data_IF_916228984939
#
_entry.id   IF_916228984939
#
_cell.length_a   1.000
_cell.length_b   1.000
_cell.length_c   1.000
_cell.angle_alpha   90.00
_cell.angle_beta   90.00
_cell.angle_gamma   90.00
#
_symmetry.space_group_name_H-M   'P 1'
#
loop_
_entity.id
_entity.type
_entity.pdbx_description
1 polymer ?
#
# COMPACT_ATOMS: atom_id res chain seq x y z
N UNK A 1 -18.27 -14.74 -2.75
CA UNK A 1 -16.89 -14.35 -2.61
C UNK A 1 -16.25 -14.27 -3.49
N UNK A 2 -15.82 -13.49 -4.61
CA UNK A 2 -14.81 -13.23 -5.80
C UNK A 2 -13.58 -13.46 -5.22
N UNK A 3 -13.04 -14.71 -6.01
CA UNK A 3 -11.85 -14.75 -5.33
C UNK A 3 -10.95 -13.75 -5.60
N UNK A 4 -9.72 -13.34 -4.84
CA UNK A 4 -8.22 -12.75 -5.57
C UNK A 4 -8.37 -12.84 -7.42
N UNK A 5 -7.80 -11.77 -7.71
CA UNK A 5 -7.09 -12.09 -9.23
C UNK A 5 -5.91 -13.06 -9.10
N UNK A 6 -5.44 -13.13 -8.29
CA UNK A 6 -4.14 -13.96 -8.13
C UNK A 6 -5.14 -15.71 -8.27
N UNK A 7 -6.35 -15.80 -7.08
CA UNK A 7 -6.51 -17.22 -6.89
C UNK A 7 -7.31 -17.58 -7.90
N UNK A 8 -7.85 -16.98 -8.93
CA UNK A 8 -8.65 -17.28 -9.87
C UNK A 8 -7.94 -17.72 -11.05
N UNK A 9 -6.41 -16.70 -11.50
CA UNK A 9 -5.36 -17.49 -12.11
C UNK A 9 -4.85 -18.35 -11.59
N UNK A 10 -4.75 -18.87 -10.34
CA UNK A 10 -3.97 -20.52 -10.16
C UNK A 10 -4.92 -21.54 -10.79
N UNK A 11 -6.58 -21.35 -9.97
CA UNK A 11 -7.06 -22.33 -10.86
C UNK A 11 -7.10 -22.45 -12.44
N UNK A 12 -7.23 -21.31 -13.38
CA UNK A 12 -6.73 -21.32 -14.82
C UNK A 12 -5.82 -22.27 -14.99
N UNK A 13 -4.60 -21.55 -14.84
CA UNK A 13 -3.19 -22.34 -14.99
C UNK A 13 -3.14 -24.04 -14.73
N UNK A 14 -3.95 -24.57 -13.69
CA UNK A 14 -4.08 -25.72 -13.28
C UNK A 14 -4.69 -26.62 -14.13
N UNK A 15 -5.91 -26.01 -14.60
CA UNK A 15 -6.93 -26.26 -15.86
C UNK A 15 -6.11 -26.52 -17.18
N UNK A 16 -5.17 -25.85 -17.26
CA UNK A 16 -4.18 -25.68 -18.55
C UNK A 16 -3.32 -26.82 -18.02
N UNK A 17 -3.30 -27.80 -17.26
CA UNK A 17 -2.21 -28.43 -16.65
C UNK A 17 -0.37 -28.05 -16.48
N UNK A 18 -0.33 -26.67 -16.41
CA UNK A 18 0.41 -26.16 -15.46
C UNK A 18 0.88 -26.57 -14.22
N UNK A 19 2.07 -27.08 -14.08
CA UNK A 19 2.02 -27.75 -12.74
C UNK A 19 2.18 -26.90 -11.74
N UNK A 20 0.83 -26.20 -10.93
CA UNK A 20 1.34 -24.93 -10.38
C UNK A 20 1.78 -25.29 -8.48
N UNK A 21 3.08 -25.52 -8.44
CA UNK A 21 3.69 -26.18 -7.23
C UNK A 21 3.27 -25.32 -5.57
N UNK A 22 3.74 -24.54 -5.52
CA UNK A 22 2.88 -23.44 -4.42
C UNK A 22 2.42 -22.25 -4.79
N UNK A 23 1.81 -21.89 -3.56
CA UNK A 23 1.69 -20.26 -3.69
C UNK A 23 1.79 -19.21 -2.44
N UNK A 24 2.51 -18.08 -2.89
CA UNK A 24 2.96 -17.23 -1.50
C UNK A 24 2.21 -15.92 -1.45
N UNK A 25 1.83 -15.90 -0.49
CA UNK A 25 0.61 -14.93 0.12
C UNK A 25 1.31 -13.80 0.82
N UNK A 26 1.34 -12.67 0.38
CA UNK A 26 1.47 -11.22 1.07
C UNK A 26 0.55 -10.93 2.00
N UNK A 27 0.70 -9.81 2.59
CA UNK A 27 -0.26 -9.57 3.18
C UNK A 27 -1.58 -9.45 2.84
N UNK A 28 -2.57 -9.45 3.62
CA UNK A 28 -3.84 -9.58 3.00
C UNK A 28 -4.20 -11.18 3.12
N UNK A 29 -2.98 -11.91 2.83
CA UNK A 29 -3.64 -13.32 2.43
C UNK A 29 -3.74 -14.32 0.47
N UNK A 30 -3.59 -15.16 0.63
CA UNK A 30 -3.60 -15.49 -0.76
C UNK A 30 -5.46 -14.72 -1.53
N UNK A 31 -6.04 -14.66 -0.72
CA UNK A 31 -7.41 -13.94 -1.03
C UNK A 31 -8.23 -12.83 -0.77
N UNK A 32 -6.72 -12.15 -0.04
CA UNK A 32 -6.84 -10.56 -0.05
C UNK A 32 -7.62 -10.12 1.00
N UNK A 33 -8.38 -10.84 2.02
CA UNK A 33 -9.51 -10.82 2.71
C UNK A 33 -8.92 -10.71 4.23
N UNK A 34 -7.71 -10.54 4.67
CA UNK A 34 -7.44 -10.90 6.03
C UNK A 34 -6.83 -9.39 6.20
N UNK A 35 -7.48 -8.87 7.31
CA UNK A 35 -7.43 -7.67 7.92
C UNK A 35 -5.71 -6.98 7.96
N UNK A 36 -5.28 -5.66 7.57
CA UNK A 36 -4.02 -4.60 7.82
C UNK A 36 -3.28 -5.34 8.76
N UNK A 37 -2.07 -5.95 8.88
CA UNK A 37 -1.27 -6.43 9.77
C UNK A 37 -1.57 -7.58 10.30
N UNK A 38 -2.74 -8.72 9.85
CA UNK A 38 -2.43 -10.07 10.50
C UNK A 38 -1.55 -11.17 10.24
N UNK A 39 -1.19 -11.61 11.13
CA UNK A 39 -0.42 -12.73 11.22
C UNK A 39 -0.70 -13.96 10.33
N UNK A 40 -0.20 -14.18 8.75
CA UNK A 40 -1.03 -15.11 7.89
C UNK A 40 0.28 -16.13 8.26
N UNK A 41 -0.63 -17.56 8.44
CA UNK A 41 0.01 -18.83 8.60
C UNK A 41 0.03 -19.42 6.92
N UNK A 42 0.92 -20.24 7.38
CA UNK A 42 0.92 -21.37 5.91
C UNK A 42 -0.12 -21.91 6.59
N UNK A 43 -0.39 -22.65 5.14
CA UNK A 43 -1.92 -23.46 4.95
C UNK A 43 -1.72 -24.55 3.52
N UNK A 44 -2.64 -25.07 3.83
CA UNK A 44 -2.70 -25.56 2.16
C UNK A 44 -4.33 -25.04 1.94
N UNK A 45 -4.31 -24.46 0.42
CA UNK A 45 -5.65 -24.19 -0.22
C UNK A 45 -6.66 -24.98 -0.52
N UNK A 46 -7.85 -25.12 0.10
CA UNK A 46 -8.77 -26.17 0.08
C UNK A 46 -9.60 -26.72 -1.36
N UNK A 47 -9.48 -25.65 -2.04
CA UNK A 47 -10.13 -25.50 -3.55
C UNK A 47 -8.64 -26.19 -4.72
N UNK A 48 -7.56 -25.88 -4.38
CA UNK A 48 -6.78 -26.89 -5.17
C UNK A 48 -5.58 -27.36 -4.78
N UNK A 49 -5.79 -27.63 -3.13
CA UNK A 49 -4.75 -28.74 -2.20
C UNK A 49 -3.27 -28.23 -2.58
N UNK A 50 -3.38 -27.28 -2.94
CA UNK A 50 -1.87 -26.25 -2.80
C UNK A 50 -1.24 -25.78 -1.90
N UNK A 51 0.08 -25.83 -1.09
CA UNK A 51 0.59 -25.13 -0.21
C UNK A 51 0.92 -23.22 -0.57
N UNK A 52 0.09 -22.66 0.37
CA UNK A 52 0.59 -21.51 0.45
C UNK A 52 1.35 -21.20 1.76
N UNK A 53 2.43 -20.33 1.01
CA UNK A 53 3.45 -20.10 2.13
C UNK A 53 3.35 -18.42 2.18
N UNK A 54 3.03 -18.44 3.47
CA UNK A 54 3.06 -16.87 3.87
C UNK A 54 4.15 -16.15 4.16
N UNK A 55 4.06 -14.58 3.25
CA UNK A 55 4.87 -13.87 3.35
C UNK A 55 4.94 -12.39 4.10
N UNK A 56 3.62 -12.73 5.14
CA UNK A 56 3.80 -12.16 5.78
C UNK A 56 3.24 -12.20 7.74
N UNK A 57 3.77 -13.20 8.26
CA UNK A 57 3.72 -13.25 9.76
C UNK A 57 4.90 -13.21 10.87
N UNK A 58 4.70 -13.91 11.66
CA UNK A 58 5.92 -13.17 13.12
C UNK A 58 6.93 -14.07 13.02
N UNK A 59 7.07 -15.18 12.29
CA UNK A 59 7.94 -16.09 11.95
C UNK A 59 9.13 -15.48 10.68
N UNK A 60 8.87 -14.49 9.91
CA UNK A 60 9.65 -14.42 8.81
C UNK A 60 9.83 -12.56 8.93
N UNK A 61 10.82 -12.52 7.93
CA UNK A 61 10.88 -10.91 7.89
C UNK A 61 10.11 -10.39 6.54
N UNK A 62 8.99 -9.74 6.50
CA UNK A 62 8.14 -9.22 5.88
C UNK A 62 8.59 -9.19 4.37
N UNK A 63 7.90 -10.25 3.49
CA UNK A 63 7.83 -9.81 2.06
C UNK A 63 9.28 -10.96 1.46
N UNK A 64 10.43 -11.56 2.43
CA UNK A 64 11.02 -12.49 1.84
C UNK A 64 10.79 -13.92 1.96
N UNK A 65 11.04 -14.26 0.86
CA UNK A 65 10.78 -15.56 0.39
C UNK A 65 12.20 -16.53 0.48
N UNK A 66 11.76 -17.54 1.38
CA UNK A 66 13.39 -18.40 2.17
C UNK A 66 13.59 -19.32 0.73
N UNK A 67 15.00 -19.46 0.61
CA UNK A 67 15.73 -20.53 -0.46
C UNK A 67 15.15 -21.83 -0.44
N UNK A 68 15.10 -22.29 0.69
CA UNK A 68 14.18 -23.62 0.76
C UNK A 68 12.68 -24.12 0.16
N UNK A 69 11.39 -22.72 0.72
CA UNK A 69 10.91 -22.51 -0.36
C UNK A 69 10.74 -22.58 -1.83
N UNK A 70 11.78 -21.96 -2.39
CA UNK A 70 11.69 -22.44 -4.01
C UNK A 70 12.32 -23.27 -4.37
N UNK A 71 13.06 -24.58 -3.59
CA UNK A 71 13.26 -25.60 -4.19
C UNK A 71 12.09 -26.39 -4.92
N UNK A 72 12.46 -26.64 -6.21
CA UNK A 72 11.31 -27.38 -7.35
C UNK A 72 11.08 -26.81 -8.10
N UNK A 73 11.39 -25.45 -7.88
CA UNK A 73 10.21 -23.96 -8.63
C UNK A 73 10.86 -23.62 -9.78
N UNK A 74 10.41 -23.79 -10.90
CA UNK A 74 11.52 -23.48 -12.11
C UNK A 74 11.05 -21.86 -12.66
N UNK A 75 9.70 -21.30 -12.04
CA UNK A 75 9.43 -20.23 -12.54
C UNK A 75 8.32 -19.11 -11.53
N UNK A 76 9.41 -18.32 -11.14
CA UNK A 76 7.70 -17.44 -10.12
C UNK A 76 7.13 -16.76 -11.39
N UNK A 77 5.42 -16.25 -11.00
CA UNK A 77 4.90 -15.41 -11.24
C UNK A 77 4.56 -14.54 -10.13
N UNK A 78 4.78 -13.08 -10.11
CA UNK A 78 3.76 -12.06 -9.18
C UNK A 78 2.67 -11.69 -10.30
N UNK A 79 1.55 -11.95 -9.57
CA UNK A 79 0.15 -11.10 -10.15
C UNK A 79 -0.20 -11.06 -8.90
N UNK A 80 -0.24 -9.78 -8.56
CA UNK A 80 -0.72 -9.09 -7.32
C UNK A 80 -1.07 -7.59 -7.83
N UNK A 81 -2.73 -7.30 -7.37
CA UNK A 81 -2.67 -5.78 -8.05
C UNK A 81 -2.04 -4.77 -6.56
N UNK A 82 -1.48 -3.69 -7.33
CA UNK A 82 -0.83 -2.64 -6.34
C UNK A 82 -1.82 -1.08 -7.01
N UNK A 83 -1.54 -0.55 -5.93
CA UNK A 83 -2.64 1.11 -5.92
C UNK A 83 -1.89 2.17 -5.93
N UNK A 84 -0.16 2.19 -6.44
CA UNK A 84 0.24 2.81 -6.91
C UNK A 84 0.78 4.02 -5.87
N UNK A 85 0.90 3.77 -4.59
CA UNK A 85 1.36 4.49 -3.60
C UNK A 85 1.97 3.70 -2.55
N UNK A 86 3.31 4.56 -2.43
CA UNK A 86 4.65 3.92 -2.13
C UNK A 86 4.80 2.53 -0.37
N UNK A 87 3.31 3.47 0.58
CA UNK A 87 3.19 3.12 1.52
C UNK A 87 2.12 1.40 1.29
N UNK A 88 1.58 1.52 0.61
CA UNK A 88 1.08 -0.27 -0.09
C UNK A 88 2.17 -1.46 -0.31
N UNK A 89 2.09 -2.38 0.54
CA UNK A 89 3.44 -2.93 0.96
C UNK A 89 3.52 -3.86 -0.50
N UNK A 90 2.74 -4.43 -1.40
CA UNK A 90 2.80 -5.20 -2.77
C UNK A 90 4.29 -4.57 -2.99
N UNK A 91 4.35 -3.31 -3.14
CA UNK A 91 5.53 -3.21 -4.12
C UNK A 91 7.10 -3.60 -3.55
N UNK A 92 6.90 -3.63 -1.83
CA UNK A 92 7.99 -4.48 -1.11
C UNK A 92 7.88 -5.66 -1.30
N UNK A 93 6.49 -6.32 -0.89
CA UNK A 93 6.53 -7.72 -1.53
C UNK A 93 7.55 -8.21 -2.90
N UNK A 94 7.15 -6.97 -4.17
CA UNK A 94 7.75 -7.44 -5.44
C UNK A 94 9.87 -7.06 -4.82
N UNK A 95 9.78 -6.43 -4.45
CA UNK A 95 10.95 -6.48 -4.34
C UNK A 95 11.47 -7.59 -3.52
N UNK A 96 11.25 -8.10 -2.62
CA UNK A 96 11.89 -9.21 -1.83
C UNK A 96 11.86 -10.58 -2.79
N UNK A 97 10.43 -10.60 -3.62
CA UNK A 97 10.62 -11.64 -4.84
C UNK A 97 11.45 -11.62 -5.98
N UNK A 98 11.63 -10.20 -6.18
CA UNK A 98 12.77 -10.23 -7.07
C UNK A 98 14.34 -10.83 -6.48
N UNK A 99 14.66 -10.26 -5.15
CA UNK A 99 15.85 -10.76 -4.68
C UNK A 99 15.91 -12.24 -4.63
N UNK A 100 14.68 -12.70 -4.36
CA UNK A 100 14.88 -14.56 -3.98
C UNK A 100 15.04 -15.10 -5.61
N UNK A 101 14.16 -13.95 -5.91
CA UNK A 101 14.41 -15.14 -8.17
C UNK A 101 15.76 -14.99 -8.64
N UNK A 102 16.27 -13.26 -8.15
CA UNK A 102 17.82 -13.13 -8.36
C UNK A 102 18.95 -14.39 -7.87
N UNK A 103 19.00 -14.39 -6.36
CA UNK A 103 19.89 -15.18 -5.60
C UNK A 103 19.58 -16.98 -6.32
N UNK A 104 18.70 -17.25 -6.56
CA UNK A 104 18.55 -18.31 -6.75
C UNK A 104 17.96 -18.33 -8.29
N UNK A 105 18.11 -17.57 -9.19
CA UNK A 105 18.54 -17.83 -10.67
C UNK A 105 16.99 -18.63 -11.19
N UNK A 106 16.12 -17.94 -10.52
CA UNK A 106 14.58 -18.70 -11.11
C UNK A 106 14.15 -17.17 -11.77
N UNK A 107 13.42 -17.58 -13.34
CA UNK A 107 12.73 -16.46 -13.74
C UNK A 107 11.52 -16.30 -13.17
N UNK A 108 11.48 -14.46 -13.20
CA UNK A 108 10.07 -14.18 -12.98
C UNK A 108 9.29 -13.42 -13.58
N UNK A 109 8.00 -13.97 -13.70
CA UNK A 109 7.63 -13.02 -14.94
C UNK A 109 6.45 -12.11 -13.82
N UNK A 110 6.27 -11.08 -14.13
CA UNK A 110 5.24 -10.04 -13.80
C UNK A 110 4.33 -9.66 -14.55
N UNK A 111 2.81 -10.28 -14.20
CA UNK A 111 1.48 -9.97 -15.09
C UNK A 111 1.28 -8.21 -14.41
N UNK A 112 1.71 -7.35 -15.49
CA UNK A 112 1.17 -5.52 -15.40
C UNK A 112 0.29 -6.01 -14.98
N UNK A 113 -0.52 -4.74 -14.44
CA UNK A 113 -1.50 -4.12 -13.82
C UNK A 113 -2.05 -2.61 -13.75
N UNK A 114 -3.49 -2.38 -13.95
CA UNK A 114 -3.21 -0.72 -14.38
C UNK A 114 -3.43 -0.67 -12.77
N UNK A 115 -2.93 0.37 -12.77
CA UNK A 115 -2.58 1.39 -11.47
C UNK A 115 -3.79 2.25 -11.24
N UNK A 116 -4.38 2.29 -10.42
CA UNK A 116 -5.55 3.70 -10.21
C UNK A 116 -5.23 4.82 -9.90
N UNK A 117 -4.06 5.33 -9.67
CA UNK A 117 -3.34 6.21 -9.12
C UNK A 117 -2.33 6.80 -10.52
N UNK A 118 -2.36 6.05 -11.05
CA UNK A 118 -1.31 6.39 -12.01
C UNK A 118 -1.30 7.81 -12.85
N UNK A 119 -2.34 8.72 -12.51
CA UNK A 119 -2.87 10.18 -13.34
C UNK A 119 -2.34 11.32 -13.02
N UNK A 120 -1.21 10.83 -11.52
CA UNK A 120 0.09 12.10 -11.53
C UNK A 120 0.90 11.41 -10.56
N UNK A 121 2.04 12.07 -10.31
CA UNK A 121 3.41 11.87 -9.48
C UNK A 121 3.52 12.63 -8.55
N UNK A 122 3.30 12.70 -7.08
CA UNK A 122 3.43 13.59 -6.54
C UNK A 122 3.86 12.88 -5.03
N UNK A 123 4.14 13.91 -3.41
CA UNK A 123 4.29 13.62 -2.59
C UNK A 123 5.78 13.86 -2.16
N UNK A 124 6.15 13.88 -0.66
CA UNK A 124 7.89 13.59 -0.66
C UNK A 124 8.40 12.43 -1.14
N UNK A 125 9.22 12.60 -1.70
CA UNK A 125 10.13 11.26 -2.16
C UNK A 125 11.25 10.71 -0.82
N UNK A 126 11.30 9.21 -0.83
CA UNK A 126 11.70 8.68 0.35
C UNK A 126 13.36 9.05 0.87
N UNK A 127 13.67 9.06 1.77
CA UNK A 127 14.86 9.54 2.05
C UNK A 127 15.19 8.50 2.90
N UNK A 128 16.41 7.36 2.44
CA UNK A 128 16.94 6.32 2.83
C UNK A 128 17.01 5.97 4.13
N UNK A 129 17.65 7.26 4.77
CA UNK A 129 17.16 6.69 6.40
C UNK A 129 15.66 6.05 6.74
N UNK A 130 14.53 6.57 6.38
CA UNK A 130 13.64 6.36 6.74
C UNK A 130 12.93 4.87 5.51
N UNK A 131 14.02 4.42 5.39
CA UNK A 131 13.75 2.68 4.46
C UNK A 131 13.01 2.06 5.42
N UNK A 132 11.62 1.04 4.88
CA UNK A 132 10.57 0.35 5.62
C UNK A 132 10.31 -0.62 5.15
N UNK A 133 9.62 -1.85 5.18
CA UNK A 133 8.72 -2.14 4.58
C UNK A 133 7.05 -1.64 3.65
N UNK A 134 7.40 -0.25 4.39
CA UNK A 134 6.60 0.58 3.76
C UNK A 134 6.77 1.63 2.57
N UNK A 135 8.03 1.43 2.64
CA UNK A 135 8.61 2.45 1.65
C UNK A 135 10.44 2.03 1.23
N UNK A 136 10.44 1.47 0.39
CA UNK A 136 11.73 0.14 0.10
C UNK A 136 12.50 1.58 -0.42
N UNK A 137 12.25 2.32 -1.97
CA UNK A 137 12.60 2.85 -2.46
C UNK A 137 12.77 4.39 -2.23
N UNK A 138 13.46 4.90 -3.59
CA UNK A 138 13.69 6.37 -3.39
C UNK A 138 12.49 6.52 -4.29
N UNK A 139 11.22 6.83 -4.19
CA UNK A 139 10.34 7.08 -5.01
C UNK A 139 9.18 8.17 -4.22
N UNK A 140 8.46 8.99 -4.68
CA UNK A 140 7.36 9.94 -4.41
C UNK A 140 6.33 8.83 -3.24
N UNK A 141 5.38 9.69 -2.53
CA UNK A 141 3.82 8.83 -2.55
C UNK A 141 3.73 8.13 -3.16
N UNK A 142 3.22 8.91 -4.29
CA UNK A 142 2.68 8.14 -5.53
C UNK A 142 3.48 8.73 -6.44
N UNK A 143 3.55 7.80 -7.38
CA UNK A 143 5.24 7.43 -7.87
C UNK A 143 4.80 6.89 -9.63
N UNK A 144 3.31 6.76 -10.03
CA UNK A 144 2.69 6.69 -11.00
C UNK A 144 2.89 5.93 -12.36
N UNK A 145 4.12 4.73 -11.72
CA UNK A 145 4.14 3.48 -12.27
C UNK A 145 3.10 2.05 -12.04
N UNK A 146 3.01 1.31 -13.16
CA UNK A 146 2.51 0.22 -13.38
C UNK A 146 3.45 -0.92 -12.10
N UNK A 147 2.87 -1.63 -11.61
CA UNK A 147 3.59 -2.64 -11.42
C UNK A 147 4.89 -3.52 -11.89
N UNK A 148 4.56 -3.43 -13.55
CA UNK A 148 5.31 -3.88 -14.36
C UNK A 148 6.51 -2.66 -14.55
N UNK A 149 6.26 -1.92 -14.63
CA UNK A 149 7.26 -0.73 -14.71
C UNK A 149 8.13 -0.27 -13.81
N UNK A 150 7.27 -0.36 -12.57
CA UNK A 150 8.29 -0.36 -10.95
C UNK A 150 9.37 -1.44 -11.06
N UNK A 151 8.59 -2.64 -11.24
CA UNK A 151 9.56 -4.19 -11.41
C UNK A 151 10.84 -3.46 -12.52
N UNK A 152 10.57 -3.26 -13.23
CA UNK A 152 11.54 -2.93 -14.70
C UNK A 152 12.76 -1.77 -14.13
N UNK A 153 12.12 -0.86 -12.94
CA UNK A 153 12.87 0.08 -12.36
C UNK A 153 13.65 -0.34 -11.03
N UNK A 154 12.88 -1.37 -10.54
CA UNK A 154 13.61 -1.73 -9.27
C UNK A 154 14.82 -2.85 -10.17
N UNK A 155 14.72 -3.08 -11.14
CA UNK A 155 16.55 -3.84 -11.69
C UNK A 155 16.97 -3.41 -12.48
N UNK A 156 16.84 -2.05 -13.26
CA UNK A 156 17.57 -0.95 -13.71
C UNK A 156 18.66 0.14 -12.92
N UNK A 157 17.85 0.28 -11.68
CA UNK A 157 18.57 1.04 -10.78
C UNK A 157 19.27 0.44 -9.88
N UNK A 158 19.58 -1.02 -10.33
CA UNK A 158 20.31 -1.76 -8.92
C UNK A 158 20.07 -2.19 -7.61
N UNK A 159 18.55 -1.77 -7.29
CA UNK A 159 17.83 -1.49 -6.10
C UNK A 159 17.99 -2.70 -5.10
N UNK A 160 18.49 -3.93 -5.78
CA UNK A 160 18.26 -5.21 -4.97
C UNK A 160 19.47 -5.47 -4.49
N UNK A 161 20.10 -6.52 -3.28
CA UNK A 161 21.28 -6.33 -2.88
C UNK A 161 22.12 -6.66 -3.58
N UNK A 162 23.21 -6.18 -3.46
CA UNK A 162 24.68 -6.74 -3.92
C UNK A 162 24.75 -5.97 -5.48
N UNK A 163 23.19 -5.30 -6.03
CA UNK A 163 23.17 -5.16 -7.48
C UNK A 163 23.00 -6.03 -8.37
N UNK A 164 22.32 -7.32 -7.54
CA UNK A 164 21.80 -8.39 -8.42
C UNK A 164 20.60 -8.11 -9.43
N UNK A 165 20.46 -8.48 -10.49
CA UNK A 165 19.56 -8.78 -11.11
C UNK A 165 18.25 -9.71 -11.31
N UNK A 166 17.16 -9.54 -11.20
CA UNK A 166 16.11 -10.23 -11.36
C UNK A 166 16.10 -11.05 -13.12
N UNK A 167 16.41 -12.17 -13.64
CA UNK A 167 15.37 -12.29 -15.18
C UNK A 167 14.34 -12.31 -14.88
N UNK A 168 14.00 -11.07 -15.60
CA UNK A 168 12.76 -10.55 -15.36
C UNK A 168 12.13 -10.51 -16.70
N UNK A 169 10.48 -11.05 -16.66
CA UNK A 169 9.67 -10.84 -17.70
C UNK A 169 8.42 -9.94 -17.41
N UNK A 170 7.98 -9.04 -17.87
CA UNK A 170 6.94 -8.49 -18.13
C UNK A 170 5.63 -8.75 -18.99
N UNK A 171 4.82 -9.42 -18.40
CA UNK A 171 3.81 -9.43 -19.61
C UNK A 171 2.25 -8.16 -19.48
N UNK A 172 3.12 -6.89 -20.44
CA UNK A 172 2.56 -5.64 -20.52
C UNK A 172 0.88 -5.64 -20.74
N UNK A 173 0.20 -4.59 -20.27
CA UNK A 173 -1.41 -4.65 -20.39
C UNK A 173 -1.14 -3.73 -21.88
N UNK A 174 -1.95 -4.48 -22.03
CA UNK A 174 -2.93 -3.87 -23.70
C UNK A 174 -3.32 -2.94 -23.56
N UNK A 175 -3.25 -1.70 -24.71
CA UNK A 175 -4.50 -0.81 -23.93
C UNK A 175 -4.13 0.21 -23.13
N UNK A 176 -3.34 -0.12 -22.36
CA UNK A 176 -2.87 1.04 -21.65
C UNK A 176 -3.15 2.32 -21.40
N UNK A 177 -3.61 3.17 -20.37
CA UNK A 177 -3.32 4.28 -20.90
C UNK A 177 -3.62 5.22 -19.06
N UNK A 178 -2.30 5.82 -18.55
CA UNK A 178 -2.45 6.74 -17.09
C UNK A 178 -3.38 7.25 -17.00
N UNK A 179 -4.01 8.29 -18.03
CA UNK A 179 -5.31 9.27 -17.59
C UNK A 179 -6.92 8.38 -17.93
N UNK A 180 -6.88 7.03 -18.11
CA UNK A 180 -8.32 6.46 -17.54
C UNK A 180 -8.39 5.86 -17.11
N UNK A 181 -9.50 6.19 -15.88
CA UNK A 181 -9.88 5.49 -14.94
C UNK A 181 -9.78 4.41 -15.00
N UNK A 182 -9.89 3.70 -14.15
CA UNK A 182 -9.37 2.22 -14.07
C UNK A 182 -10.49 2.00 -12.82
N UNK A 183 -11.36 1.00 -12.58
CA UNK A 183 -12.07 0.50 -11.43
C UNK A 183 -11.63 -0.99 -11.32
N UNK A 184 -11.15 -1.36 -9.98
CA UNK A 184 -10.19 -2.65 -9.76
C UNK A 184 -11.58 -3.41 -9.51
N UNK A 185 -11.83 -4.55 -10.28
CA UNK A 185 -12.42 -5.84 -10.46
C UNK A 185 -12.89 -6.02 -9.41
N UNK A 186 -11.65 -6.44 -8.82
CA UNK A 186 -11.00 -7.15 -7.32
C UNK A 186 -10.90 -5.84 -6.54
N UNK A 187 -11.10 -6.01 -5.38
CA UNK A 187 -10.65 -4.77 -4.28
C UNK A 187 -9.39 -5.06 -3.39
N UNK A 188 -8.47 -4.50 -3.51
CA UNK A 188 -6.70 -4.80 -3.47
C UNK A 188 -6.98 -4.77 -1.65
N UNK A 189 -7.77 -4.28 -0.87
CA UNK A 189 -7.72 -4.63 0.37
C UNK A 189 -9.30 -4.33 0.90
N UNK A 190 -9.50 -5.28 2.05
CA UNK A 190 -10.65 -4.56 2.69
C UNK A 190 -10.97 -3.22 3.43
N UNK A 191 -9.74 -2.73 3.31
CA UNK A 191 -9.82 -0.87 4.12
C UNK A 191 -9.94 -0.69 2.64
N UNK A 192 -9.68 -0.49 1.79
CA UNK A 192 -10.15 -0.29 0.11
C UNK A 192 -11.28 -0.35 -0.85
N UNK A 193 -12.71 -0.16 0.02
CA UNK A 193 -13.99 -0.75 -0.23
C UNK A 193 -14.14 -0.68 -1.67
N UNK A 194 -13.64 0.57 -2.32
CA UNK A 194 -13.89 1.52 -3.47
C UNK A 194 -13.03 1.84 -4.20
N UNK A 195 -13.29 2.86 -5.60
CA UNK A 195 -12.25 3.75 -6.29
C UNK A 195 -12.13 5.05 -5.13
N UNK A 196 -13.27 5.65 -4.19
CA UNK A 196 -12.77 6.81 -3.74
C UNK A 196 -12.12 6.69 -2.50
N UNK A 197 -12.24 5.92 -2.19
CA UNK A 197 -10.96 4.89 -0.83
C UNK A 197 -9.98 4.88 -1.50
N UNK A 198 -9.40 4.57 -2.79
CA UNK A 198 -8.19 4.00 -3.33
C UNK A 198 -7.93 5.53 -3.70
N UNK A 199 -8.35 6.73 -4.32
CA UNK A 199 -8.01 7.65 -4.53
C UNK A 199 -7.67 8.67 -3.53
N UNK A 200 -8.53 8.98 -2.03
CA UNK A 200 -7.91 9.52 -1.16
C UNK A 200 -6.94 8.75 -0.64
N UNK A 201 -6.63 7.57 -0.70
CA UNK A 201 -5.20 6.88 0.26
C UNK A 201 -4.11 7.43 0.14
N UNK A 202 -3.63 7.89 -0.89
CA UNK A 202 -2.38 8.63 -0.91
C UNK A 202 -2.69 9.84 -0.18
N UNK A 203 -3.16 10.65 0.63
CA UNK A 203 -3.56 11.47 1.25
C UNK A 203 -4.02 11.52 2.45
N UNK A 204 -4.33 10.54 2.49
CA UNK A 204 -5.42 9.92 4.43
C UNK A 204 -4.51 9.01 4.71
N UNK A 205 -3.49 8.23 4.56
CA UNK A 205 -2.87 6.93 5.23
C UNK A 205 -1.43 8.23 6.00
N UNK A 206 -1.68 8.82 5.89
CA UNK A 206 -0.17 9.51 6.83
C UNK A 206 -1.00 9.97 7.85
N UNK A 207 -2.72 9.65 8.38
CA UNK A 207 -2.88 10.40 9.05
C UNK A 207 -2.95 8.55 10.36
N UNK A 208 -2.42 7.30 9.56
CA UNK A 208 -2.27 5.96 10.40
C UNK A 208 -0.50 6.35 11.43
N UNK A 209 0.09 7.88 11.11
CA UNK A 209 0.92 8.21 11.69
C UNK A 209 0.76 9.20 12.67
N UNK A 210 -0.78 9.28 13.17
CA UNK A 210 -1.07 10.59 14.08
C UNK A 210 -2.23 9.76 15.09
N UNK A 211 -2.37 10.61 15.91
CA UNK A 211 -3.82 10.38 16.39
C UNK A 211 -5.50 10.86 16.06
N UNK A 212 -5.24 10.69 14.25
CA UNK A 212 -6.36 10.83 14.06
C UNK A 212 -6.56 9.26 13.40
N UNK A 213 -7.81 9.21 13.17
CA UNK A 213 -8.77 7.84 12.45
C UNK A 213 -8.84 8.40 10.77
N UNK A 214 -8.37 7.60 10.40
CA UNK A 214 -8.56 7.63 8.61
C UNK A 214 -9.73 6.58 8.01
N UNK A 215 -10.84 6.42 9.18
CA UNK A 215 -12.11 6.12 8.94
C UNK A 215 -11.97 4.42 9.16
N UNK A 216 -10.58 3.75 9.16
CA UNK A 216 -10.79 2.36 9.65
C UNK A 216 -11.93 1.83 10.95
N UNK A 217 -12.30 0.83 11.01
CA UNK A 217 -13.24 0.44 11.74
C UNK A 217 -15.01 1.12 11.50
N UNK A 218 -15.06 1.33 10.29
CA UNK A 218 -16.59 1.99 10.00
C UNK A 218 -16.50 1.24 8.50
N UNK A 219 -17.40 1.57 7.76
CA UNK A 219 -18.15 1.81 6.17
C UNK A 219 -17.50 2.57 5.54
N UNK A 220 -16.49 4.04 5.88
CA UNK A 220 -16.26 4.47 5.10
C UNK A 220 -14.49 4.37 5.33
N UNK A 221 -13.92 3.59 4.78
CA UNK A 221 -12.42 3.70 5.02
C UNK A 221 -12.01 4.24 4.34
N UNK A 222 -10.92 5.61 4.81
CA UNK A 222 -10.23 6.49 3.50
C UNK A 222 -10.80 7.08 2.93
N UNK A 223 -11.87 7.32 3.14
CA UNK A 223 -12.88 8.60 2.61
C UNK A 223 -13.96 9.25 3.55
N UNK A 224 -13.28 9.17 5.23
CA UNK A 224 -13.22 9.84 6.39
C UNK A 224 -12.22 10.23 6.59
N UNK A 225 -12.00 11.35 7.62
CA UNK A 225 -11.12 11.65 8.81
C UNK A 225 -11.65 11.89 10.03
N UNK A 226 -10.98 11.59 11.51
CA UNK A 226 -11.06 12.15 12.08
C UNK A 226 -10.99 11.55 13.81
N UNK A 227 -10.88 12.60 15.31
CA UNK A 227 -10.95 12.26 16.42
C UNK A 227 -11.13 12.66 17.49
N UNK A 228 -11.49 11.83 18.54
CA UNK A 228 -12.28 13.05 19.41
C UNK A 228 -11.57 14.34 20.13
N UNK A 229 -10.34 14.63 19.77
CA UNK A 229 -9.38 14.95 19.80
C UNK A 229 -9.43 16.28 18.98
N UNK A 230 -10.36 16.37 17.85
CA UNK A 230 -10.34 17.52 17.15
C UNK A 230 -11.43 18.75 17.46
N UNK A 231 -11.46 19.80 16.83
CA UNK A 231 -12.34 21.03 17.30
C UNK A 231 -13.48 20.48 17.19
N UNK A 232 -14.52 20.46 17.73
CA UNK A 232 -16.07 20.09 17.16
C UNK A 232 -17.03 20.89 16.59
N UNK A 233 -16.48 22.41 16.58
CA UNK A 233 -17.22 23.22 16.06
C UNK A 233 -16.87 23.61 14.85
N UNK A 234 -15.57 22.94 14.52
CA UNK A 234 -14.79 23.15 13.22
C UNK A 234 -15.05 21.76 12.08
N UNK A 235 -15.44 20.65 12.89
CA UNK A 235 -15.16 19.41 12.38
C UNK A 235 -16.64 18.88 13.09
N UNK A 236 -17.44 19.08 11.84
CA UNK A 236 -18.79 18.92 12.17
C UNK A 236 -19.62 17.47 12.09
N UNK A 237 -18.74 16.45 11.13
CA UNK A 237 -18.99 15.13 10.73
C UNK A 237 -18.82 14.55 12.18
N UNK A 238 -19.63 13.46 12.14
CA UNK A 238 -19.08 12.41 13.47
C UNK A 238 -19.56 11.03 13.04
N UNK A 239 -18.83 10.37 13.77
CA UNK A 239 -18.33 8.91 13.46
C UNK A 239 -18.22 7.98 14.70
N UNK A 240 -18.44 6.91 14.87
CA UNK A 240 -17.32 5.97 16.27
C UNK A 240 -16.74 4.57 15.67
N UNK A 241 -15.84 4.79 15.45
CA UNK A 241 -14.98 3.24 15.00
C UNK A 241 -15.18 2.38 15.63
N UNK A 242 -15.63 1.05 15.24
CA UNK A 242 -15.99 -0.58 15.75
C UNK A 242 -15.24 -1.46 14.76
N UNK A 243 -14.71 -2.28 15.66
CA UNK A 243 -13.81 -3.84 15.22
C UNK A 243 -14.78 -3.99 13.73
N UNK A 244 -14.45 -4.46 12.80
CA UNK A 244 -14.83 -5.20 11.51
C UNK A 244 -13.56 -6.08 11.15
N UNK A 245 -14.55 -6.39 10.01
CA UNK A 245 -13.18 -7.62 8.93
C UNK A 245 -12.08 -6.88 8.57
N UNK A 246 -11.75 -5.94 7.99
CA UNK A 246 -10.40 -5.14 8.30
C UNK A 246 -9.48 -4.42 8.96
N UNK A 247 -10.68 -4.27 10.13
CA UNK A 247 -9.73 -3.55 11.37
C UNK A 247 -10.52 -4.02 12.82
N UNK A 248 -9.34 -5.13 13.05
CA UNK A 248 -9.65 -5.94 14.54
C UNK A 248 -9.21 -4.53 15.77
N UNK A 249 -8.63 -4.01 15.98
CA UNK A 249 -8.13 -2.75 16.34
C UNK A 249 -8.25 -1.36 15.64
N UNK A 250 -9.50 -0.54 15.48
CA UNK A 250 -9.41 0.77 14.88
C UNK A 250 -8.99 1.67 15.94
N UNK A 251 -8.65 2.79 15.17
CA UNK A 251 -8.10 3.71 16.45
C UNK A 251 -9.03 4.66 16.84
N UNK A 252 -9.02 4.85 18.05
CA UNK A 252 -10.46 5.40 18.44
C UNK A 252 -11.65 4.76 18.63
N UNK A 253 -11.10 3.32 18.91
CA UNK A 253 -12.42 2.28 19.31
C UNK A 253 -13.43 2.63 20.16
N UNK A 254 -15.03 2.51 19.70
CA UNK A 254 -15.69 3.07 20.63
C UNK A 254 -16.08 4.80 21.23
N UNK A 255 -14.96 5.40 20.91
CA UNK A 255 -14.92 6.55 20.85
C UNK A 255 -15.67 7.93 19.95
N UNK A 256 -16.18 8.85 20.32
CA UNK A 256 -16.90 9.80 19.38
C UNK A 256 -15.91 10.74 18.71
N UNK A 257 -15.69 10.32 17.35
CA UNK A 257 -14.72 11.16 16.82
C UNK A 257 -15.48 12.71 15.99
N UNK A 258 -14.68 13.87 15.88
CA UNK A 258 -15.07 14.80 15.10
C UNK A 258 -13.97 14.62 14.01
N UNK A 259 -14.58 15.20 12.79
CA UNK A 259 -13.59 15.03 11.59
C UNK A 259 -14.69 15.59 10.47
N UNK A 260 -14.23 15.00 8.86
CA UNK A 260 -14.68 15.78 8.18
C UNK A 260 -15.28 14.69 6.97
N UNK A 261 -15.70 13.98 6.14
CA UNK A 261 -16.87 13.55 5.30
C UNK A 261 -16.05 13.88 3.45
N UNK A 262 -15.18 13.10 2.84
CA UNK A 262 -14.54 13.24 1.88
C UNK A 262 -15.39 12.49 0.90
N UNK A 263 -16.33 11.82 1.35
CA UNK A 263 -16.88 10.52 -0.08
C UNK A 263 -17.25 11.47 -1.36
N UNK A 264 -17.64 12.57 -0.95
CA UNK A 264 -18.22 13.27 -2.34
C UNK A 264 -17.41 14.26 -2.51
N UNK A 265 -16.01 14.23 -1.88
CA UNK A 265 -14.87 15.19 -2.84
C UNK A 265 -14.92 14.73 -4.72
N UNK A 266 -14.16 15.68 -5.34
CA UNK A 266 -13.76 15.65 -6.20
C UNK A 266 -12.70 14.55 -6.22
N UNK A 267 -12.39 13.98 -7.61
CA UNK A 267 -11.23 12.76 -7.65
C UNK A 267 -10.00 13.92 -7.72
N UNK A 268 -9.08 13.10 -6.89
CA UNK A 268 -7.59 14.18 -6.77
C UNK A 268 -7.00 13.47 -7.62
N UNK A 269 -6.19 14.79 -8.25
CA UNK A 269 -5.09 14.51 -9.42
C UNK A 269 -3.90 15.09 -8.25
N UNK A 270 -3.48 15.34 -7.68
CA UNK A 270 -2.81 15.32 -6.60
C UNK A 270 -2.36 14.94 -5.06
N UNK A 271 -1.39 15.15 -4.59
CA UNK A 271 -1.48 14.70 -2.88
C UNK A 271 -1.89 15.82 -1.85
N UNK A 272 -3.07 15.26 -1.51
CA UNK A 272 -3.85 16.89 -0.66
C UNK A 272 -3.24 16.73 0.66
N UNK A 273 -2.08 17.71 0.81
CA UNK A 273 -1.49 17.47 2.14
C UNK A 273 -2.24 18.81 3.14
N UNK A 274 -3.31 19.40 2.37
CA UNK A 274 -4.96 20.12 3.80
C UNK A 274 -5.33 19.57 4.16
N UNK A 275 -5.48 17.84 4.23
CA UNK A 275 -6.39 17.60 4.96
C UNK A 275 -5.65 17.46 6.59
N UNK A 276 -4.26 17.03 6.29
CA UNK A 276 -3.40 16.72 7.59
C UNK A 276 -2.77 17.88 8.15
N UNK A 277 -2.89 19.08 7.64
CA UNK A 277 -2.37 20.15 8.19
C UNK A 277 -3.57 20.87 8.81
N UNK A 278 -4.98 20.62 8.25
CA UNK A 278 -5.96 21.40 8.87
C UNK A 278 -6.43 20.48 10.27
N UNK A 279 -6.20 19.01 10.22
CA UNK A 279 -6.04 18.14 11.16
C UNK A 279 -5.71 18.60 12.59
N UNK A 280 -4.18 18.74 11.88
CA UNK A 280 -3.32 19.04 13.01
C UNK A 280 -3.58 20.77 13.55
N UNK A 281 -4.35 21.72 13.00
CA UNK A 281 -4.23 22.75 13.18
C UNK A 281 -5.31 22.89 14.24
N UNK A 282 -6.71 22.29 13.85
CA UNK A 282 -7.78 21.92 14.74
C UNK A 282 -7.64 20.92 15.65
N UNK A 283 -6.41 20.43 16.06
CA UNK A 283 -6.45 19.31 16.98
C UNK A 283 -6.15 20.42 18.59
N UNK A 284 -6.76 20.01 19.70
CA UNK A 284 -6.56 20.25 20.91
C UNK A 284 -5.29 19.46 21.53
N UNK A 285 -4.93 18.35 20.89
CA UNK A 285 -3.93 17.38 21.53
C UNK A 285 -2.71 17.50 20.52
N UNK A 286 -1.88 18.70 20.22
CA UNK A 286 -1.08 18.76 19.17
C UNK A 286 0.41 17.87 20.20
N UNK A 287 0.26 17.79 21.10
CA UNK A 287 1.76 17.27 21.19
C UNK A 287 1.94 15.65 21.12
N UNK A 288 0.66 14.98 21.11
CA UNK A 288 0.32 13.77 21.01
C UNK A 288 0.05 13.84 19.10
N UNK A 289 -0.24 14.69 18.68
CA UNK A 289 -0.76 14.58 16.95
C UNK A 289 0.20 13.78 16.65
N UNK A 290 1.28 13.68 16.29
CA UNK A 290 2.48 12.54 15.65
C UNK A 290 2.52 11.30 16.86
N UNK A 291 3.04 10.10 16.26
CA UNK A 291 3.35 9.28 16.83
C UNK A 291 4.97 8.87 15.75
N UNK A 292 5.94 7.64 16.43
CA UNK A 292 6.84 7.53 15.60
C UNK A 292 6.87 6.67 14.33
N UNK A 293 5.24 6.54 14.07
CA UNK A 293 5.17 5.68 12.27
C UNK A 293 5.22 6.54 11.39
N UNK A 294 4.86 7.91 11.82
CA UNK A 294 4.28 9.44 10.85
C UNK A 294 5.73 9.01 9.69
N UNK A 295 7.11 9.62 10.34
CA UNK A 295 7.90 9.81 9.55
C UNK A 295 8.04 8.74 8.59
N UNK A 296 7.96 6.84 9.31
CA UNK A 296 8.06 6.09 8.21
C UNK A 296 7.13 6.13 7.02
N UNK A 297 5.92 6.86 6.91
CA UNK A 297 5.00 6.44 5.79
C UNK A 297 5.66 8.22 5.09
N UNK A 298 5.56 8.79 5.77
CA UNK A 298 6.11 10.14 5.14
C UNK A 298 7.34 9.84 4.06
N UNK A 299 8.11 9.05 4.75
CA UNK A 299 9.59 8.60 3.96
C UNK A 299 10.37 9.87 4.20
N UNK A 300 10.10 10.46 5.21
CA UNK A 300 10.94 11.69 5.49
C UNK A 300 10.79 12.34 6.90
N UNK A 301 11.98 12.50 7.41
CA UNK A 301 11.69 13.45 8.76
C UNK A 301 11.11 14.97 8.60
N UNK A 302 11.68 15.28 7.57
CA UNK A 302 11.56 16.84 6.80
C UNK A 302 9.82 17.29 7.38
N UNK A 303 9.03 16.16 6.59
CA UNK A 303 7.52 17.00 6.29
C UNK A 303 6.94 17.18 8.21
N UNK A 304 7.10 16.71 9.08
CA UNK A 304 7.21 16.71 10.58
C UNK A 304 7.54 17.87 10.65
N UNK A 305 8.20 18.08 11.07
CA UNK A 305 9.25 19.45 11.18
C UNK A 305 8.88 20.79 10.78
N UNK A 306 8.17 20.89 9.35
CA UNK A 306 8.06 21.32 8.41
C UNK A 306 6.42 21.67 9.56
N UNK A 307 5.88 20.95 9.35
CA UNK A 307 4.52 21.50 10.17
C UNK A 307 4.35 21.71 11.32
N UNK A 308 4.99 21.21 12.48
CA UNK A 308 5.63 21.73 13.40
C UNK A 308 6.46 23.37 13.36
N UNK A 309 6.66 23.70 12.52
CA UNK A 309 7.06 24.79 12.87
C UNK A 309 6.20 25.86 11.65
N UNK A 310 5.50 25.09 11.37
CA UNK A 310 3.75 25.84 11.20
C UNK A 310 4.28 26.72 9.64
N UNK A 311 5.50 26.20 8.84
CA UNK A 311 5.26 26.39 7.22
C UNK A 311 4.12 26.29 6.74
N UNK A 312 3.52 27.18 5.93
CA UNK A 312 2.41 27.09 4.89
C UNK A 312 2.37 25.65 3.49
N UNK A 313 1.28 25.69 3.38
CA UNK A 313 1.44 23.85 2.61
C UNK A 313 2.04 24.78 0.94
N UNK A 314 2.27 25.84 0.34
CA UNK A 314 2.70 26.05 -0.69
C UNK A 314 4.47 25.56 -0.37
N UNK A 315 4.84 26.21 0.76
CA UNK A 315 6.04 25.93 0.98
C UNK A 315 6.58 24.68 1.38
N UNK A 316 5.85 23.69 2.34
CA UNK A 316 5.79 22.52 2.08
C UNK A 316 5.91 21.40 0.69
N UNK A 317 4.93 21.96 -0.25
CA UNK A 317 4.80 21.28 -1.03
C UNK A 317 6.46 21.45 -1.90
N UNK A 318 6.44 22.81 -2.04
CA UNK A 318 7.67 23.45 -2.80
C UNK A 318 9.05 23.13 -2.48
N UNK A 319 8.67 21.90 -0.93
CA UNK A 319 10.01 21.33 -0.64
C UNK A 319 10.79 19.98 -1.38
N UNK A 320 9.39 19.39 -1.41
CA UNK A 320 9.83 17.99 -2.27
C UNK A 320 9.39 17.90 -4.08
N UNK A 321 9.01 19.01 -4.51
CA UNK A 321 9.26 19.70 -5.65
C UNK A 321 10.44 19.15 -6.71
N UNK A 322 11.45 19.76 -5.89
CA UNK A 322 12.84 20.41 -6.67
C UNK A 322 13.49 18.42 -7.10
N UNK A 323 12.80 16.96 -5.80
CA UNK A 323 12.96 15.59 -6.23
C UNK A 323 12.17 15.08 -7.31
N UNK A 324 10.95 15.90 -7.61
CA UNK A 324 9.77 14.67 -8.68
C UNK A 324 10.53 15.32 -9.97
N UNK A 325 11.17 16.53 -10.63
CA UNK A 325 11.87 16.67 -11.52
C UNK A 325 13.55 16.17 -11.66
#
# INVERSE_FOLDING_TARGET
QWPSSAASDVYKRQKLNFDVRKIFAPEHGFRGTEPNGANINDEIDIKTGLKIVSLHGKDRKYGEIDDYDLNEIDILIFDIQDVGVRFYTHISTLHYVMEASARNNIPLIVMDRPNPNAHYVDGPVLDLENQSFVGMHEVPIVYGLTIGEYATMINNEGWLDNNMKSNLTIIELKNYNRKVTYDLPILPSPNLPNRKSINLYPSLCLFEGTNVSAGRGTEMQFQIYGSPFLNKEKNNFRFIPKKNSGSKYPKHENLLCFGKNLSENKKLDKFDLSFLLNAYSDTNDKQNFFNNYFDKLAGTNSLKNQILSGLSERKIIQSWKKKLD
#
